data_IF_174195525371
#
_entry.id   IF_174195525371
#
_cell.length_a   1.000
_cell.length_b   1.000
_cell.length_c   1.000
_cell.angle_alpha   90.00
_cell.angle_beta   90.00
_cell.angle_gamma   90.00
#
_symmetry.space_group_name_H-M   'P 1'
#
loop_
_entity.id
_entity.type
_entity.pdbx_description
1 polymer ?
#
# COMPACT_ATOMS: atom_id res chain seq x y z
N UNK A 1 15.48 -0.34 -4.41
CA UNK A 1 14.92 -0.46 -3.33
C UNK A 1 13.82 -2.09 -4.83
N UNK A 2 13.33 -1.51 -5.53
CA UNK A 2 12.78 -2.39 -5.84
C UNK A 2 12.83 -4.19 -5.72
N UNK A 3 14.38 -4.24 -5.85
CA UNK A 3 15.36 -5.32 -6.07
C UNK A 3 15.40 -6.11 -4.67
N UNK A 4 14.95 -5.43 -3.80
CA UNK A 4 14.72 -5.73 -2.77
C UNK A 4 13.62 -6.92 -2.68
N UNK A 5 12.43 -6.82 -3.33
CA UNK A 5 11.15 -7.37 -3.23
C UNK A 5 11.49 -8.63 -3.55
N UNK A 6 12.37 -8.66 -5.02
CA UNK A 6 12.55 -9.40 -5.72
C UNK A 6 13.80 -10.61 -4.93
N UNK A 7 14.38 -9.86 -4.23
CA UNK A 7 16.26 -10.76 -2.92
C UNK A 7 14.89 -11.47 -1.98
N UNK A 8 13.53 -11.34 -1.70
CA UNK A 8 12.91 -11.56 -0.63
C UNK A 8 12.41 -13.43 -1.29
N UNK A 9 11.84 -12.84 -2.46
CA UNK A 9 11.65 -14.41 -3.24
C UNK A 9 13.08 -15.43 -4.00
N UNK A 10 14.10 -14.50 -3.81
CA UNK A 10 15.57 -15.21 -4.33
C UNK A 10 15.87 -15.85 -2.77
N UNK A 11 15.41 -15.09 -1.92
CA UNK A 11 15.75 -15.52 -0.74
C UNK A 11 15.06 -16.77 0.04
N UNK A 12 13.81 -16.79 -0.50
CA UNK A 12 13.04 -17.74 -0.25
C UNK A 12 13.17 -19.26 -0.64
N UNK A 13 13.73 -18.85 -1.77
CA UNK A 13 13.99 -20.00 -3.31
C UNK A 13 15.66 -20.36 -2.65
N UNK A 14 16.46 -19.61 -1.67
CA UNK A 14 17.46 -20.34 -1.64
C UNK A 14 17.37 -20.84 0.06
N UNK A 15 16.71 -20.19 1.13
CA UNK A 15 16.30 -21.13 2.19
C UNK A 15 15.53 -22.39 2.26
N UNK A 16 14.78 -22.87 0.94
CA UNK A 16 14.47 -24.16 0.37
C UNK A 16 15.34 -24.85 0.21
N UNK A 17 16.85 -24.66 -0.55
CA UNK A 17 17.97 -25.43 -0.50
C UNK A 17 18.72 -25.49 0.63
N UNK A 18 19.04 -24.23 1.28
CA UNK A 18 20.08 -24.30 2.37
C UNK A 18 19.41 -24.08 3.95
N UNK A 19 18.47 -24.49 4.19
CA UNK A 19 17.47 -25.13 5.10
C UNK A 19 16.85 -26.10 4.97
N UNK A 20 17.64 -27.14 5.73
CA UNK A 20 16.97 -28.92 5.47
C UNK A 20 15.66 -28.37 6.28
N UNK A 21 15.21 -27.64 7.94
CA UNK A 21 13.77 -27.30 7.80
C UNK A 21 13.10 -27.11 7.32
N UNK A 22 13.37 -26.00 6.64
CA UNK A 22 12.49 -25.27 5.42
C UNK A 22 12.05 -26.04 4.30
N UNK A 23 12.93 -27.03 3.74
CA UNK A 23 12.43 -28.49 2.78
C UNK A 23 11.80 -29.23 2.99
N UNK A 24 12.37 -29.76 4.86
CA UNK A 24 11.51 -30.84 5.13
C UNK A 24 9.69 -30.33 5.41
N UNK A 25 9.44 -29.35 5.94
CA UNK A 25 8.10 -28.69 6.20
C UNK A 25 7.47 -28.59 4.83
N UNK A 26 8.23 -28.20 3.61
CA UNK A 26 7.55 -27.90 2.28
C UNK A 26 6.79 -29.82 1.75
N UNK A 27 8.47 -30.43 1.89
CA UNK A 27 8.19 -31.79 1.35
C UNK A 27 7.24 -32.46 2.15
N UNK A 28 6.92 -32.42 3.32
CA UNK A 28 5.79 -33.17 4.37
C UNK A 28 4.19 -32.41 4.02
N UNK A 29 4.24 -31.15 3.85
CA UNK A 29 3.24 -30.77 2.85
C UNK A 29 2.79 -31.25 1.72
N UNK A 30 3.62 -31.07 0.69
CA UNK A 30 2.99 -31.78 -0.39
C UNK A 30 2.78 -33.13 -0.47
N UNK A 31 3.42 -34.41 0.43
CA UNK A 31 3.00 -35.39 0.68
C UNK A 31 1.94 -35.61 1.24
N UNK A 32 1.64 -34.90 2.22
CA UNK A 32 -0.10 -34.79 3.28
C UNK A 32 -0.79 -34.13 2.70
N UNK A 33 -0.83 -33.34 1.33
CA UNK A 33 -1.98 -32.31 1.12
C UNK A 33 -1.13 -31.86 -0.32
N UNK A 34 -0.91 -32.58 -1.19
CA UNK A 34 -0.38 -32.37 -2.76
C UNK A 34 -1.75 -31.59 -3.28
N UNK A 35 -2.98 -31.74 -3.48
CA UNK A 35 -3.87 -30.63 -4.41
C UNK A 35 -4.12 -29.17 -3.46
N UNK A 36 -3.77 -29.08 -1.92
CA UNK A 36 -3.72 -27.90 -1.19
C UNK A 36 -2.84 -27.17 -1.43
N UNK A 37 -1.37 -28.11 -1.37
CA UNK A 37 -0.11 -27.59 -1.62
C UNK A 37 0.23 -26.87 -3.36
N UNK A 38 0.60 -27.54 -4.10
CA UNK A 38 0.19 -27.29 -5.30
C UNK A 38 -0.35 -26.05 -5.94
N UNK A 39 -1.43 -25.65 -5.39
CA UNK A 39 -2.01 -24.19 -5.59
C UNK A 39 -2.05 -23.35 -4.91
N UNK A 40 -1.13 -24.01 -3.52
CA UNK A 40 -0.19 -22.69 -2.34
C UNK A 40 0.42 -21.94 -3.60
N UNK A 41 1.43 -23.08 -4.17
CA UNK A 41 2.84 -22.67 -4.96
C UNK A 41 2.44 -22.08 -5.84
N UNK A 42 1.30 -22.03 -6.85
CA UNK A 42 0.41 -21.63 -7.85
C UNK A 42 0.68 -19.96 -7.65
N UNK A 43 -0.28 -19.91 -6.45
CA UNK A 43 -0.39 -18.65 -5.76
C UNK A 43 0.39 -18.10 -5.29
N UNK A 44 1.56 -18.21 -4.87
CA UNK A 44 2.53 -17.51 -4.60
C UNK A 44 3.31 -17.04 -5.89
N UNK A 45 3.73 -17.98 -7.17
CA UNK A 45 4.31 -17.57 -8.01
C UNK A 45 3.81 -16.34 -9.03
N UNK A 46 2.51 -16.83 -9.06
CA UNK A 46 1.35 -15.74 -9.83
C UNK A 46 1.49 -14.07 -9.65
N UNK A 47 1.37 -13.31 -8.70
CA UNK A 47 2.53 -11.87 -8.48
C UNK A 47 3.85 -11.73 -8.81
N UNK A 48 4.77 -12.84 -8.97
CA UNK A 48 6.13 -12.80 -8.89
C UNK A 48 5.88 -12.61 -11.05
N UNK A 49 5.31 -13.57 -11.31
CA UNK A 49 5.07 -13.34 -12.74
C UNK A 49 4.38 -12.21 -13.40
N UNK A 50 3.74 -11.37 -12.76
CA UNK A 50 2.67 -10.14 -13.10
C UNK A 50 3.99 -9.12 -13.25
N UNK A 51 4.94 -9.15 -12.03
CA UNK A 51 5.62 -8.14 -11.89
C UNK A 51 7.18 -8.20 -12.57
N UNK A 52 7.23 -10.04 -13.12
CA UNK A 52 8.23 -9.68 -14.04
C UNK A 52 7.62 -9.09 -15.01
N UNK A 53 6.53 -9.35 -16.18
CA UNK A 53 6.33 -8.79 -17.30
C UNK A 53 5.76 -7.30 -16.86
N UNK A 54 5.40 -6.49 -16.21
CA UNK A 54 5.48 -4.96 -15.54
C UNK A 54 6.80 -4.83 -15.87
N UNK A 55 7.68 -5.25 -15.21
CA UNK A 55 9.10 -4.63 -15.56
C UNK A 55 9.71 -4.89 -17.11
N UNK A 56 9.37 -5.75 -17.91
CA UNK A 56 9.59 -6.16 -19.19
C UNK A 56 9.21 -5.36 -19.82
N UNK A 57 8.02 -5.12 -19.71
CA UNK A 57 7.49 -4.12 -20.35
C UNK A 57 7.42 -2.80 -19.90
N UNK A 58 8.10 -2.36 -19.36
CA UNK A 58 8.59 -1.13 -19.18
C UNK A 58 7.35 -0.12 -18.64
N UNK A 59 6.34 -0.51 -17.80
CA UNK A 59 4.92 -0.82 -17.44
C UNK A 59 4.94 -0.20 -16.34
N UNK A 60 5.56 1.00 -15.50
CA UNK A 60 5.64 2.01 -14.63
C UNK A 60 4.81 2.97 -13.76
N UNK A 61 3.51 2.21 -14.30
CA UNK A 61 2.68 3.38 -14.01
C UNK A 61 1.45 2.82 -12.97
N UNK A 62 0.82 4.11 -12.23
CA UNK A 62 0.16 3.96 -10.91
C UNK A 62 -0.88 2.96 -10.90
N UNK A 63 -1.45 2.79 -12.27
CA UNK A 63 -2.57 1.88 -12.91
C UNK A 63 -2.25 0.46 -12.24
N UNK A 64 -0.87 0.10 -12.89
CA UNK A 64 -0.21 -1.25 -13.07
C UNK A 64 0.23 -1.69 -11.72
N UNK A 65 0.43 -0.87 -11.00
CA UNK A 65 0.92 -0.99 -9.16
C UNK A 65 -0.47 -1.23 -8.95
N UNK A 66 -1.60 -0.65 -8.84
CA UNK A 66 -2.87 -0.89 -8.31
C UNK A 66 -3.64 -2.31 -8.34
N UNK A 67 -3.42 -2.75 -9.92
CA UNK A 67 -3.38 -4.18 -10.47
C UNK A 67 -2.99 -4.97 -9.55
N UNK A 68 -1.47 -5.57 -9.76
CA UNK A 68 -0.46 -6.02 -8.77
C UNK A 68 -0.80 -5.68 -7.70
N UNK A 69 -1.13 -4.69 -6.95
CA UNK A 69 -1.49 -4.92 -5.43
C UNK A 69 -2.95 -5.57 -4.67
N UNK A 70 -3.20 -5.19 -5.82
CA UNK A 70 -5.21 -5.71 -5.60
C UNK A 70 -5.18 -7.70 -6.10
N UNK A 71 -4.19 -8.00 -7.05
CA UNK A 71 -4.13 -9.53 -7.63
C UNK A 71 -3.11 -10.33 -6.07
N UNK A 72 -2.26 -9.24 -5.35
CA UNK A 72 -1.17 -9.60 -4.70
C UNK A 72 -1.81 -10.01 -3.41
N UNK A 73 -3.17 -8.83 -2.87
CA UNK A 73 -3.16 -8.70 -1.71
C UNK A 73 -4.47 -10.15 -2.15
N UNK A 74 -5.34 -10.43 -3.06
CA UNK A 74 -6.04 -11.42 -3.14
C UNK A 74 -5.56 -12.64 -3.17
N UNK A 75 -4.27 -13.26 -3.79
CA UNK A 75 -3.28 -14.24 -3.41
C UNK A 75 -3.41 -14.26 -1.44
N UNK A 76 -2.86 -13.55 -1.22
CA UNK A 76 -2.43 -13.42 0.08
C UNK A 76 -3.95 -13.95 0.84
N UNK A 77 -4.92 -13.12 0.43
CA UNK A 77 -6.26 -14.09 1.03
C UNK A 77 -6.74 -15.16 0.77
N UNK A 78 -6.65 -15.52 -0.67
CA UNK A 78 -7.12 -17.05 -0.65
C UNK A 78 -5.69 -18.03 0.02
N UNK A 79 -4.71 -17.86 0.03
CA UNK A 79 -3.86 -18.56 0.47
C UNK A 79 -3.69 -18.56 1.90
N UNK A 80 -4.90 -18.06 3.14
CA UNK A 80 -4.83 -18.14 3.97
C UNK A 80 -6.36 -19.10 4.40
N UNK A 81 -7.25 -18.67 3.32
CA UNK A 81 -8.47 -19.66 3.50
C UNK A 81 -8.02 -20.85 2.52
N UNK A 82 -7.49 -21.21 2.13
CA UNK A 82 -6.63 -22.79 1.57
C UNK A 82 -6.08 -23.82 2.67
N UNK A 83 -5.48 -22.45 4.20
CA UNK A 83 -4.81 -23.32 4.82
C UNK A 83 -5.85 -23.41 6.09
N UNK A 84 -6.91 -22.49 6.01
CA UNK A 84 -7.95 -22.74 6.94
C UNK A 84 -9.35 -23.98 6.50
N UNK A 85 -8.71 -24.26 4.98
CA UNK A 85 -9.97 -24.94 4.61
C UNK A 85 -9.41 -26.49 4.81
N UNK A 86 -7.41 -26.28 4.92
CA UNK A 86 -6.56 -27.88 4.79
C UNK A 86 -7.10 -28.53 6.58
N UNK A 87 -6.76 -26.90 7.75
CA UNK A 87 -7.20 -27.19 8.62
C UNK A 87 -8.22 -28.16 9.41
N UNK A 88 -9.33 -27.33 8.36
CA UNK A 88 -11.25 -27.88 8.49
C UNK A 88 -11.14 -29.68 8.02
N UNK A 89 -10.51 -29.72 7.02
CA UNK A 89 -10.36 -31.03 6.63
C UNK A 89 -9.39 -32.08 7.48
N UNK A 90 -8.19 -31.52 7.78
CA UNK A 90 -7.92 -32.39 9.02
C UNK A 90 -8.64 -32.65 10.35
N UNK A 91 -9.00 -31.42 10.80
CA UNK A 91 -9.92 -31.79 12.29
C UNK A 91 -11.07 -32.89 11.73
N UNK A 92 -11.56 -32.76 10.87
CA UNK A 92 -12.96 -33.76 10.11
C UNK A 92 -12.15 -35.09 9.90
N UNK A 93 -11.10 -35.57 9.42
CA UNK A 93 -10.40 -36.47 9.71
C UNK A 93 -10.03 -36.97 10.49
N UNK A 94 -9.43 -36.19 11.82
CA UNK A 94 -9.33 -36.18 12.84
C UNK A 94 -10.64 -36.86 13.88
N UNK A 95 -11.66 -36.15 13.79
CA UNK A 95 -12.42 -36.55 14.47
C UNK A 95 -13.14 -38.10 13.90
N UNK A 96 -13.63 -38.48 12.66
CA UNK A 96 -13.70 -39.38 11.67
C UNK A 96 -12.59 -40.54 12.34
N UNK A 97 -11.21 -40.59 12.20
CA UNK A 97 -10.61 -41.39 12.75
C UNK A 97 -11.01 -41.66 14.15
N UNK A 98 -11.43 -41.18 15.16
CA UNK A 98 -11.70 -41.38 16.47
C UNK A 98 -12.73 -42.06 16.56
N UNK A 99 -14.10 -41.86 16.13
CA UNK A 99 -15.64 -42.20 15.61
C UNK A 99 -15.14 -43.62 15.16
N UNK A 100 -14.54 -43.81 14.29
CA UNK A 100 -14.19 -45.13 13.87
C UNK A 100 -13.24 -45.99 14.80
N UNK A 101 -12.46 -45.47 16.11
CA UNK A 101 -12.10 -46.57 17.09
C UNK A 101 -13.74 -46.91 18.41
N UNK A 102 -14.29 -46.13 18.53
CA UNK A 102 -15.08 -45.74 19.36
C UNK A 102 -16.16 -47.43 18.87
N UNK A 103 -16.50 -47.22 17.70
CA UNK A 103 -17.95 -47.97 16.89
C UNK A 103 -17.34 -49.57 16.18
N UNK A 104 -16.43 -49.79 16.90
CA UNK A 104 -16.20 -51.19 16.21
C UNK A 104 -16.55 -52.59 17.26
N UNK A 105 -17.19 -53.48 16.87
CA UNK A 105 -17.93 -54.85 17.52
C UNK A 105 -16.47 -55.94 17.01
N UNK A 106 -16.21 -56.15 18.55
CA UNK A 106 -14.58 -57.46 18.54
C UNK A 106 -14.19 -57.48 19.70
N UNK A 107 -12.98 -58.74 19.39
CA UNK A 107 -12.59 -59.34 20.51
C UNK A 107 -11.70 -57.86 21.41
N UNK A 108 -11.09 -58.25 22.16
CA UNK A 108 -9.99 -57.11 23.08
C UNK A 108 -8.68 -56.94 21.91
N UNK A 109 -8.05 -57.71 21.42
CA UNK A 109 -7.28 -57.31 20.38
C UNK A 109 -7.15 -56.91 19.44
N UNK A 110 -8.71 -57.31 18.45
CA UNK A 110 -8.88 -56.15 17.65
C UNK A 110 -9.51 -55.12 17.60
N UNK A 111 -9.97 -54.74 18.62
CA UNK A 111 -10.40 -53.57 19.61
C UNK A 111 -8.55 -52.59 19.85
N UNK A 112 -7.85 -53.25 21.03
CA UNK A 112 -6.66 -52.51 20.39
C UNK A 112 -5.77 -52.50 19.00
N UNK A 113 -6.02 -53.16 17.91
CA UNK A 113 -5.28 -52.68 16.81
C UNK A 113 -6.08 -51.77 16.21
N UNK A 114 -7.32 -51.88 16.43
CA UNK A 114 -8.26 -50.51 15.69
C UNK A 114 -7.90 -49.23 16.57
N UNK A 115 -7.51 -49.71 17.57
CA UNK A 115 -7.51 -48.10 18.39
C UNK A 115 -6.18 -47.40 18.03
N UNK A 116 -5.42 -48.29 18.03
CA UNK A 116 -3.69 -47.83 17.57
C UNK A 116 -3.94 -47.25 15.89
N UNK A 117 -4.50 -48.39 15.07
CA UNK A 117 -4.80 -47.74 13.71
C UNK A 117 -5.58 -45.94 13.93
N UNK A 118 -6.69 -45.91 14.88
CA UNK A 118 -7.44 -44.73 14.19
C UNK A 118 -6.67 -43.63 15.14
N UNK A 119 -5.48 -44.01 16.35
CA UNK A 119 -4.42 -42.77 16.81
C UNK A 119 -3.40 -42.67 15.65
N UNK A 120 -3.00 -43.28 15.01
CA UNK A 120 -2.25 -43.31 13.76
C UNK A 120 -2.91 -41.92 12.89
N UNK A 121 -4.07 -42.58 12.50
CA UNK A 121 -5.11 -41.78 11.22
C UNK A 121 -4.68 -40.49 12.00
N UNK A 122 -5.76 -40.28 13.63
CA UNK A 122 -5.85 -39.31 14.03
C UNK A 122 -4.90 -37.91 14.18
N UNK A 123 -3.37 -38.57 14.52
CA UNK A 123 -2.18 -38.05 14.60
C UNK A 123 -1.81 -37.59 12.82
N UNK A 124 -2.11 -38.29 11.93
CA UNK A 124 -1.82 -38.02 10.66
C UNK A 124 -2.44 -36.67 10.30
N UNK A 125 -4.00 -36.90 10.33
CA UNK A 125 -4.84 -36.29 10.39
C UNK A 125 -4.74 -34.57 10.96
N UNK A 126 -4.03 -34.59 12.02
CA UNK A 126 -4.11 -33.28 12.86
C UNK A 126 -2.58 -32.96 11.63
N UNK A 127 -1.67 -33.56 11.82
CA UNK A 127 -0.30 -32.95 11.02
C UNK A 127 -0.79 -32.10 9.84
N UNK A 128 -1.86 -32.93 9.34
CA UNK A 128 -2.26 -32.07 8.02
C UNK A 128 -2.92 -30.99 7.90
N UNK A 129 -3.87 -30.82 9.16
CA UNK A 129 -4.07 -29.56 9.37
C UNK A 129 -3.53 -28.03 9.75
N UNK A 130 -2.64 -28.89 11.04
CA UNK A 130 -1.78 -28.02 11.64
C UNK A 130 -0.61 -27.36 10.47
N UNK A 131 0.01 -28.09 9.62
CA UNK A 131 0.99 -27.57 8.57
C UNK A 131 0.56 -27.25 6.77
N UNK A 132 -0.83 -27.55 7.03
CA UNK A 132 -1.19 -26.14 5.90
C UNK A 132 -1.91 -25.54 6.03
N UNK A 133 -2.25 -24.82 7.22
CA UNK A 133 -2.40 -23.80 8.32
C UNK A 133 -0.88 -23.27 7.91
N UNK A 134 0.20 -23.70 8.99
CA UNK A 134 1.58 -22.78 8.36
C UNK A 134 1.89 -22.37 7.17
N UNK A 135 1.69 -23.59 6.16
CA UNK A 135 2.00 -22.69 4.52
C UNK A 135 1.29 -21.82 4.35
N UNK A 136 -0.08 -21.90 4.27
CA UNK A 136 -0.93 -20.83 4.09
C UNK A 136 -0.79 -19.38 4.61
N UNK A 137 -0.68 -19.57 6.05
CA UNK A 137 -0.18 -17.81 6.45
C UNK A 137 1.19 -17.59 5.94
N UNK A 138 2.32 -18.51 6.23
CA UNK A 138 3.88 -17.80 6.02
C UNK A 138 3.47 -17.69 4.11
N UNK A 139 3.13 -18.18 3.29
CA UNK A 139 2.75 -17.98 1.83
C UNK A 139 2.11 -16.33 1.96
N UNK A 140 1.22 -16.29 2.44
CA UNK A 140 0.35 -14.64 2.73
C UNK A 140 1.55 -13.53 3.31
N UNK A 141 2.50 -14.17 4.44
CA UNK A 141 2.87 -13.41 5.03
C UNK A 141 3.86 -12.94 3.93
N UNK A 142 4.81 -13.44 3.27
CA UNK A 142 5.41 -13.32 2.26
C UNK A 142 5.37 -12.74 1.00
N UNK A 143 4.41 -12.64 0.47
CA UNK A 143 3.71 -12.02 -0.87
C UNK A 143 3.49 -10.44 -0.36
N UNK A 144 2.54 -10.19 0.97
CA UNK A 144 2.37 -9.42 1.49
C UNK A 144 3.46 -8.20 2.00
N UNK A 145 4.74 -8.94 2.49
CA UNK A 145 5.88 -8.06 2.74
C UNK A 145 6.62 -7.77 1.43
N UNK A 146 6.54 -8.78 0.13
CA UNK A 146 7.09 -8.25 -0.65
C UNK A 146 6.73 -6.93 -1.41
N UNK A 147 5.61 -7.12 -1.60
CA UNK A 147 4.28 -6.18 -2.52
C UNK A 147 4.64 -5.13 -1.65
N UNK A 148 5.02 -4.46 -0.91
CA UNK A 148 5.51 -3.35 0.06
C UNK A 148 6.60 -2.56 -0.53
N UNK A 149 7.37 -3.70 -1.10
CA UNK A 149 8.78 -3.64 -1.60
C UNK A 149 8.83 -3.11 -3.18
N UNK A 150 7.79 -3.78 -3.63
CA UNK A 150 7.37 -3.54 -4.91
C UNK A 150 6.73 -1.96 -4.92
N UNK A 151 5.95 -1.48 -4.52
CA UNK A 151 5.22 -0.05 -4.48
C UNK A 151 6.21 1.02 -4.43
N UNK A 152 7.92 0.56 -3.95
CA UNK A 152 9.35 1.31 -4.36
C UNK A 152 9.48 1.49 -5.67
N UNK A 153 8.85 0.77 -6.46
CA UNK A 153 9.21 0.61 -8.36
C UNK A 153 8.22 1.76 -8.96
N UNK A 154 6.76 2.02 -8.16
CA UNK A 154 6.14 2.41 -8.85
C UNK A 154 6.18 3.78 -8.33
N UNK A 155 6.34 4.20 -7.45
CA UNK A 155 6.80 5.72 -6.51
C UNK A 155 7.57 6.67 -7.37
N UNK A 156 8.76 6.31 -7.68
CA UNK A 156 9.59 6.57 -8.64
C UNK A 156 9.51 7.39 -9.98
N UNK A 157 8.32 6.95 -10.72
CA UNK A 157 8.15 7.85 -11.77
C UNK A 157 6.68 9.11 -11.71
N UNK A 158 5.56 8.66 -10.51
CA UNK A 158 5.06 8.93 -10.58
C UNK A 158 5.10 10.64 -9.56
N UNK A 159 6.89 10.42 -8.79
CA UNK A 159 7.03 11.87 -8.75
C UNK A 159 7.98 12.89 -9.73
N UNK A 160 8.18 12.06 -10.81
CA UNK A 160 8.83 12.83 -12.24
C UNK A 160 7.39 13.07 -12.92
N UNK A 161 6.01 12.28 -13.02
CA UNK A 161 5.02 12.90 -13.45
C UNK A 161 4.16 14.48 -13.39
N UNK A 162 4.20 13.78 -11.69
CA UNK A 162 3.46 15.04 -10.90
C UNK A 162 4.48 16.46 -11.31
N UNK A 163 5.41 16.43 -11.11
CA UNK A 163 6.37 17.19 -11.85
C UNK A 163 6.46 18.09 -12.89
N UNK A 164 5.91 17.01 -13.61
CA UNK A 164 6.14 17.11 -15.31
C UNK A 164 4.59 17.80 -15.73
N UNK A 165 3.67 18.12 -15.06
CA UNK A 165 2.46 18.24 -15.04
C UNK A 165 1.99 19.60 -14.31
N UNK A 166 2.88 20.06 -13.29
CA UNK A 166 2.70 21.16 -12.54
C UNK A 166 3.20 21.74 -13.56
N UNK A 167 4.60 21.96 -14.35
CA UNK A 167 4.99 22.78 -15.49
C UNK A 167 4.33 23.26 -16.43
N UNK A 168 3.37 22.25 -16.97
CA UNK A 168 2.65 22.40 -18.15
C UNK A 168 1.64 23.58 -17.80
N UNK A 169 0.98 23.08 -16.89
CA UNK A 169 -0.46 24.14 -16.41
C UNK A 169 0.05 25.54 -16.36
N UNK A 170 1.04 25.96 -15.46
CA UNK A 170 2.04 26.87 -15.86
C UNK A 170 2.39 27.77 -16.65
N UNK A 171 3.31 26.95 -17.56
CA UNK A 171 3.64 27.00 -18.92
C UNK A 171 1.66 27.70 -19.89
N UNK A 172 1.13 26.91 -19.77
CA UNK A 172 -0.30 27.53 -20.60
C UNK A 172 -0.69 28.73 -19.63
N UNK A 173 -0.70 28.94 -18.34
CA UNK A 173 -0.88 29.92 -17.82
C UNK A 173 -0.10 31.17 -18.43
N UNK A 174 0.73 31.47 -18.26
CA UNK A 174 1.97 32.18 -19.12
C UNK A 174 1.45 32.30 -20.73
N UNK A 175 1.07 31.21 -21.58
CA UNK A 175 0.97 31.60 -23.16
C UNK A 175 -0.14 32.44 -22.85
N UNK A 176 -0.94 31.92 -22.19
CA UNK A 176 -2.60 33.09 -22.00
C UNK A 176 -2.58 34.28 -21.66
N UNK A 177 -1.86 34.38 -20.57
CA UNK A 177 -1.11 35.90 -20.46
C UNK A 177 -0.31 36.71 -21.83
N UNK A 178 0.11 35.89 -22.69
CA UNK A 178 0.81 36.72 -23.15
C UNK A 178 0.03 37.10 -24.59
N UNK A 179 -1.23 36.20 -24.42
CA UNK A 179 -2.12 36.45 -25.76
C UNK A 179 -2.91 37.55 -25.37
N UNK A 180 -3.05 37.25 -24.17
CA UNK A 180 -4.29 38.48 -23.42
C UNK A 180 -3.40 39.73 -23.57
N UNK A 181 -2.09 40.15 -23.27
CA UNK A 181 -1.30 41.38 -23.89
C UNK A 181 -1.15 41.70 -25.49
N UNK A 182 -1.47 40.81 -26.17
CA UNK A 182 -1.43 41.36 -27.42
C UNK A 182 -2.46 41.75 -27.64
N UNK A 183 -3.79 41.04 -27.35
CA UNK A 183 -5.26 41.36 -27.33
C UNK A 183 -5.66 42.60 -27.00
N UNK A 184 -5.02 43.25 -25.77
CA UNK A 184 -5.30 44.64 -25.08
C UNK A 184 -4.09 45.58 -25.60
N UNK A 185 -3.29 45.35 -26.56
CA UNK A 185 -3.08 46.37 -27.78
C UNK A 185 -3.48 46.20 -28.85
N UNK A 186 -4.17 44.76 -29.56
CA UNK A 186 -5.03 45.25 -30.41
C UNK A 186 -6.17 45.88 -30.55
N UNK A 187 -6.99 45.83 -29.09
CA UNK A 187 -7.94 46.51 -28.87
C UNK A 187 -8.05 47.94 -28.54
N UNK A 188 -6.61 48.77 -27.91
CA UNK A 188 -6.10 49.62 -27.89
C UNK A 188 -6.08 50.21 -29.15
N UNK A 189 -5.83 49.66 -30.36
CA UNK A 189 -5.05 49.90 -31.70
C UNK A 189 -6.50 50.12 -32.51
N UNK A 190 -7.49 49.31 -32.46
CA UNK A 190 -8.88 49.39 -32.65
C UNK A 190 -9.16 50.42 -32.08
N UNK A 191 -9.78 51.06 -31.29
CA UNK A 191 -10.42 52.37 -30.21
C UNK A 191 -9.16 53.07 -31.18
N UNK A 192 -8.91 53.36 -30.94
CA UNK A 192 -7.34 54.75 -31.36
C UNK A 192 -8.15 54.93 -33.58
N UNK A 193 -7.90 53.81 -33.81
CA UNK A 193 -8.43 53.40 -35.39
C UNK A 193 -9.85 54.11 -35.54
N UNK A 194 -10.75 53.61 -34.76
CA UNK A 194 -12.53 54.49 -34.45
C UNK A 194 -12.48 55.40 -34.05
N UNK A 195 -11.59 56.31 -33.35
CA UNK A 195 -11.56 58.05 -33.42
C UNK A 195 -11.19 58.91 -34.31
N UNK A 196 -10.81 58.49 -35.07
CA UNK A 196 -9.93 58.91 -36.35
C UNK A 196 -10.77 58.16 -37.60
N UNK A 197 -12.06 57.89 -37.71
CA UNK A 197 -12.70 57.59 -38.96
C UNK A 197 -13.34 58.73 -39.10
N UNK A 198 -13.47 59.85 -40.20
CA UNK A 198 -14.37 60.95 -40.41
C UNK A 198 -15.94 60.30 -41.19
N UNK A 199 -16.84 60.91 -41.04
CA UNK A 199 -18.44 60.14 -41.32
C UNK A 199 -18.61 60.06 -42.83
N UNK A 200 -19.02 59.22 -42.97
CA UNK A 200 -20.80 59.18 -43.34
C UNK A 200 -20.93 57.86 -44.42
N UNK A 201 -20.99 56.31 -43.88
CA UNK A 201 -21.67 55.45 -44.80
C UNK A 201 -22.48 54.48 -43.81
N UNK A 202 -23.64 53.77 -44.03
CA UNK A 202 -23.84 52.68 -43.25
C UNK A 202 -22.99 51.52 -42.66
N UNK A 203 -22.50 50.94 -43.59
CA UNK A 203 -21.25 50.37 -43.45
C UNK A 203 -20.39 50.75 -42.63
N UNK A 204 -20.11 51.84 -42.46
CA UNK A 204 -19.03 52.59 -41.86
C UNK A 204 -19.65 52.72 -40.21
N UNK A 205 -21.02 52.60 -39.80
CA UNK A 205 -21.78 52.32 -38.41
C UNK A 205 -21.88 51.23 -37.93
N UNK A 206 -21.89 50.22 -39.09
CA UNK A 206 -22.12 48.87 -39.13
C UNK A 206 -20.57 48.11 -38.05
N UNK A 207 -19.58 48.71 -39.02
CA UNK A 207 -18.39 48.29 -38.27
C UNK A 207 -17.98 48.59 -37.24
N UNK A 208 -18.35 50.30 -36.95
CA UNK A 208 -18.07 51.00 -35.52
C UNK A 208 -18.82 50.28 -34.48
N UNK A 209 -19.89 49.66 -34.61
CA UNK A 209 -21.18 48.92 -34.06
C UNK A 209 -20.21 47.62 -33.36
N UNK A 210 -20.04 47.11 -34.52
CA UNK A 210 -19.65 45.64 -34.12
C UNK A 210 -17.94 46.03 -33.48
N UNK A 211 -17.39 46.65 -33.94
CA UNK A 211 -15.94 46.63 -33.11
C UNK A 211 -16.17 47.01 -31.83
N UNK A 212 -16.97 48.19 -31.63
CA UNK A 212 -17.30 48.27 -30.29
C UNK A 212 -17.79 47.35 -29.20
N UNK A 213 -18.69 46.11 -29.72
CA UNK A 213 -19.20 45.14 -29.21
C UNK A 213 -18.28 44.44 -28.96
N UNK A 214 -17.05 43.93 -30.03
CA UNK A 214 -16.00 43.18 -29.75
C UNK A 214 -14.97 43.61 -28.46
N UNK A 215 -15.16 44.98 -28.66
CA UNK A 215 -14.10 45.66 -27.60
C UNK A 215 -14.32 45.32 -26.59
N UNK A 216 -15.76 45.77 -25.87
CA UNK A 216 -16.34 45.36 -24.48
C UNK A 216 -16.46 43.90 -24.62
N UNK A 217 -16.97 43.11 -25.67
CA UNK A 217 -16.68 41.64 -24.96
C UNK A 217 -15.41 40.94 -24.42
N UNK A 218 -14.06 41.74 -25.44
CA UNK A 218 -12.61 41.27 -25.16
C UNK A 218 -12.65 42.40 -23.44
N UNK A 219 -13.21 43.40 -23.32
CA UNK A 219 -12.71 43.81 -21.67
C UNK A 219 -13.69 42.92 -20.61
N UNK A 220 -14.72 42.63 -20.88
CA UNK A 220 -15.34 41.36 -19.99
C UNK A 220 -14.42 40.18 -19.99
N UNK A 221 -14.02 39.46 -20.61
CA UNK A 221 -13.20 38.27 -20.70
C UNK A 221 -12.40 38.84 -20.38
N UNK A 222 -11.24 39.78 -20.41
CA UNK A 222 -10.26 40.29 -19.42
C UNK A 222 -9.90 40.36 -17.93
N UNK A 223 -11.45 41.08 -17.71
CA UNK A 223 -12.11 41.32 -16.09
C UNK A 223 -12.32 39.65 -15.41
N UNK A 224 -13.07 38.85 -15.89
CA UNK A 224 -13.23 37.29 -15.81
C UNK A 224 -11.78 36.63 -15.45
N UNK A 225 -10.93 36.98 -16.53
CA UNK A 225 -9.31 35.84 -16.57
C UNK A 225 -8.78 36.47 -15.14
N UNK A 226 -8.97 38.08 -15.05
CA UNK A 226 -8.19 38.53 -13.79
C UNK A 226 -8.74 38.16 -12.61
N UNK A 227 -9.68 37.70 -12.52
CA UNK A 227 -10.36 37.60 -10.75
C UNK A 227 -10.43 35.93 -11.01
N UNK A 228 -10.06 35.41 -11.97
CA UNK A 228 -10.06 34.01 -11.66
C UNK A 228 -8.32 33.76 -11.51
N UNK A 229 -7.50 34.48 -11.65
CA UNK A 229 -5.89 34.65 -11.54
C UNK A 229 -5.71 35.00 -9.98
N UNK A 230 -6.73 36.31 -9.20
CA UNK A 230 -6.47 36.44 -8.05
C UNK A 230 -7.02 35.03 -7.28
N UNK A 231 -8.32 34.62 -7.68
CA UNK A 231 -8.78 33.69 -6.81
C UNK A 231 -7.58 32.05 -6.83
N UNK A 232 -6.76 31.63 -8.13
CA UNK A 232 -5.51 31.29 -8.22
C UNK A 232 -4.63 31.63 -6.68
N UNK A 233 -3.85 32.26 -6.64
CA UNK A 233 -3.01 33.58 -6.19
C UNK A 233 -3.95 33.38 -4.26
N UNK A 234 -5.26 33.29 -4.26
CA UNK A 234 -5.61 33.40 -2.65
C UNK A 234 -5.61 31.93 -2.47
N UNK A 235 -5.61 30.74 -3.15
CA UNK A 235 -6.31 29.90 -3.19
C UNK A 235 -4.45 29.02 -2.40
N UNK A 236 -3.27 29.54 -3.07
CA UNK A 236 -2.05 29.00 -3.21
C UNK A 236 -1.35 30.04 -1.81
N UNK A 237 -2.10 30.98 -1.57
CA UNK A 237 -1.80 31.81 0.47
C UNK A 237 -2.22 30.70 0.71
N UNK A 238 -3.64 30.70 1.02
CA UNK A 238 -4.64 29.34 1.67
C UNK A 238 -3.99 28.36 1.95
N UNK A 239 -3.83 27.75 0.99
CA UNK A 239 -2.73 26.84 1.05
C UNK A 239 -1.84 26.14 1.88
N UNK A 240 -0.89 27.26 1.74
CA UNK A 240 0.47 27.47 2.50
C UNK A 240 0.18 28.31 3.68
N UNK A 241 -0.86 28.80 4.40
CA UNK A 241 -1.04 29.02 5.87
C UNK A 241 -1.33 27.41 6.11
N UNK A 242 -2.16 26.68 6.20
CA UNK A 242 -2.48 25.33 5.80
C UNK A 242 -1.85 24.67 6.14
N UNK A 243 -0.71 24.20 5.41
CA UNK A 243 0.55 23.41 6.16
C UNK A 243 1.66 23.90 6.70
N UNK A 244 1.11 25.28 6.57
CA UNK A 244 2.19 25.87 8.00
C UNK A 244 1.96 25.24 9.40
N UNK A 245 0.33 25.39 9.08
CA UNK A 245 -0.46 25.33 10.69
C UNK A 245 -0.81 24.09 10.98
N UNK A 246 -0.62 23.03 10.10
CA UNK A 246 -0.70 21.52 10.17
C UNK A 246 1.09 21.05 10.15
N UNK A 247 2.36 21.62 10.39
CA UNK A 247 3.74 21.81 10.45
C UNK A 247 3.81 22.26 11.93
N UNK A 248 2.76 23.16 12.55
CA UNK A 248 3.20 23.27 13.67
C UNK A 248 2.44 22.66 14.90
N UNK A 249 1.62 22.02 14.27
CA UNK A 249 0.40 21.06 15.24
C UNK A 249 1.27 19.76 15.31
N UNK A 250 1.80 19.33 14.32
CA UNK A 250 2.76 18.29 14.36
C UNK A 250 4.17 18.10 15.57
N UNK A 251 4.80 19.51 15.36
CA UNK A 251 5.86 19.79 16.39
C UNK A 251 5.22 20.12 17.85
N UNK A 252 4.27 20.44 18.17
CA UNK A 252 3.40 20.38 19.46
C UNK A 252 3.19 18.86 19.70
N UNK A 253 2.44 18.04 18.81
CA UNK A 253 2.31 16.56 19.34
C UNK A 253 3.52 16.03 19.63
N UNK A 254 4.72 16.18 18.76
CA UNK A 254 5.94 15.47 19.13
C UNK A 254 6.16 16.02 20.60
N UNK A 255 6.68 17.30 20.68
CA UNK A 255 6.96 17.43 21.93
C UNK A 255 6.26 16.89 23.42
N UNK A 256 4.71 16.66 22.85
CA UNK A 256 3.79 16.53 24.04
C UNK A 256 4.71 14.87 24.18
N UNK A 257 4.50 13.89 22.96
CA UNK A 257 5.04 12.16 22.92
C UNK A 257 6.20 11.97 23.41
N UNK A 258 7.35 13.26 23.15
CA UNK A 258 8.45 13.35 23.86
C UNK A 258 8.86 13.55 25.71
N UNK A 259 7.74 14.42 25.65
CA UNK A 259 7.86 14.82 27.18
C UNK A 259 6.71 13.38 28.07
N UNK A 260 5.65 12.72 27.95
CA UNK A 260 5.92 11.58 28.08
C UNK A 260 6.74 10.60 27.76
N UNK A 261 7.35 10.04 26.80
CA UNK A 261 8.13 9.15 27.18
C UNK A 261 9.32 9.41 28.15
N UNK A 262 9.73 10.52 28.47
CA UNK A 262 10.54 11.54 29.38
C UNK A 262 10.13 10.47 30.61
N UNK A 263 8.64 10.77 31.04
CA UNK A 263 8.68 10.11 32.13
C UNK A 263 8.99 8.97 32.16
N UNK A 264 8.12 8.64 31.28
CA UNK A 264 8.21 6.96 31.33
C UNK A 264 9.93 6.50 31.52
N UNK A 265 10.63 7.18 30.85
CA UNK A 265 11.99 6.81 30.79
C UNK A 265 12.21 6.93 32.85
N UNK A 266 12.23 7.67 33.12
CA UNK A 266 12.14 8.14 34.74
C UNK A 266 11.44 7.34 35.51
N UNK A 267 10.23 6.53 35.53
CA UNK A 267 9.63 5.55 35.76
C UNK A 267 10.49 4.24 35.78
N UNK A 268 10.67 3.92 34.53
CA UNK A 268 11.94 2.77 34.41
C UNK A 268 12.81 2.83 35.39
N UNK A 269 13.38 3.71 35.56
CA UNK A 269 14.67 3.74 35.86
C UNK A 269 14.74 3.68 37.88
N UNK A 270 13.25 4.62 37.76
CA UNK A 270 12.98 4.06 39.71
C UNK A 270 12.85 2.98 39.95
N UNK A 271 11.87 1.95 38.82
CA UNK A 271 11.52 0.50 39.39
C UNK A 271 13.01 -0.31 39.12
N UNK A 272 14.09 -0.19 38.14
CA UNK A 272 15.30 -0.70 38.35
C UNK A 272 16.01 -0.76 39.84
N UNK A 273 16.05 0.89 40.21
CA UNK A 273 16.59 1.11 41.65
C UNK A 273 16.12 0.62 42.67
N UNK A 274 14.77 0.19 42.88
CA UNK A 274 13.92 -0.29 43.73
C UNK A 274 13.99 -1.71 43.35
N UNK A 275 14.12 -2.16 42.15
CA UNK A 275 14.34 -3.48 42.47
C UNK A 275 15.77 -4.44 42.73
N UNK A 276 17.00 -3.31 42.42
CA UNK A 276 18.16 -3.53 42.76
C UNK A 276 18.50 -3.71 44.83
N UNK A 277 17.65 -2.32 44.97
CA UNK A 277 17.83 -2.70 46.34
C UNK A 277 16.83 -3.53 47.22
N UNK A 278 15.52 -3.98 46.62
CA UNK A 278 15.01 -5.17 46.68
C UNK A 278 16.08 -6.53 46.56
N UNK A 279 17.02 -6.61 46.09
CA UNK A 279 17.47 -7.92 45.94
C UNK A 279 18.46 -7.83 46.63
N UNK A 280 19.12 -6.77 47.26
CA UNK A 280 20.10 -6.44 48.12
C UNK A 280 19.74 -6.80 49.62
N UNK A 281 18.59 -6.23 50.04
CA UNK A 281 17.94 -6.52 51.34
C UNK A 281 17.29 -7.94 51.39
N UNK A 282 17.26 -9.14 50.07
CA UNK A 282 17.10 -10.07 49.89
C UNK A 282 18.12 -10.89 50.34
N UNK A 283 19.30 -10.60 49.59
CA UNK A 283 20.27 -11.32 49.93
C UNK A 283 21.06 -10.83 51.34
N UNK A 284 21.07 -9.72 51.89
CA UNK A 284 21.50 -9.67 53.44
C UNK A 284 21.24 -10.45 53.92
N UNK A 285 19.43 -10.57 54.10
CA UNK A 285 18.25 -11.56 54.89
C UNK A 285 19.29 -13.08 54.99
N UNK A 286 19.44 -13.12 53.00
CA UNK A 286 20.01 -15.07 53.02
C UNK A 286 21.59 -15.16 53.98
N UNK A 287 22.53 -14.45 53.96
CA UNK A 287 23.65 -13.98 54.32
C UNK A 287 23.45 -14.10 55.77
N UNK A 288 22.61 -13.77 56.30
CA UNK A 288 22.32 -13.87 58.25
C UNK A 288 21.84 -15.86 58.81
N UNK A 289 21.64 -16.92 58.06
CA UNK A 289 21.68 -17.87 58.33
C UNK A 289 22.82 -18.69 58.23
#
# INVERSE_FOLDING_TARGET
MYYIGLLFYAVTFLAFFFIQAVQEIVQQCLSLAPEISYTMIGIYIYPLIIFLCHKIFKKNQLSHYVFLSNQTKLSASVSVSLGLIGTFIGLTGMITAISASLSGDGDVSEKMNAMISSISMALNSMSFAFLTSILGVSVSVLLLVSLNFFNFFYQKENKKSKAKTSTIHTEELNKIQETLSNLQDVNINIAQKIVSIPENNELTNQITTHLLTLSTTAQENLTVLRSIKNADDDWKIKLNAYLLKEKVNRKADNEKISAEISKINQTIKWLKEKTIESRKKLLTLLSME
#
